data_IF_962987822627
#
_entry.id   IF_962987822627
#
_cell.length_a   1.000
_cell.length_b   1.000
_cell.length_c   1.000
_cell.angle_alpha   90.00
_cell.angle_beta   90.00
_cell.angle_gamma   90.00
#
_symmetry.space_group_name_H-M   'P 1'
#
loop_
_entity.id
_entity.type
_entity.pdbx_description
1 polymer ?
#
# COMPACT_ATOMS: atom_id res chain seq x y z
N UNK A 1 21.93 16.06 16.04
CA UNK A 1 20.67 15.54 15.89
C UNK A 1 19.86 14.72 14.80
N UNK A 2 20.02 13.62 14.44
CA UNK A 2 19.49 12.99 12.84
C UNK A 2 18.20 13.84 12.82
N UNK A 3 17.93 14.66 11.62
CA UNK A 3 16.72 15.04 11.96
C UNK A 3 15.21 14.10 11.21
N UNK A 4 14.51 14.63 12.14
CA UNK A 4 13.26 12.86 12.35
C UNK A 4 12.80 13.10 10.82
N UNK A 5 12.85 11.85 9.93
CA UNK A 5 12.28 11.62 8.99
C UNK A 5 10.46 11.63 8.87
N UNK A 6 10.38 12.72 7.73
CA UNK A 6 8.78 12.86 7.42
C UNK A 6 8.34 11.61 6.88
N UNK A 7 7.07 11.04 7.56
CA UNK A 7 6.18 9.66 6.53
C UNK A 7 5.29 10.18 6.27
N UNK A 8 4.71 9.70 5.01
CA UNK A 8 3.49 10.10 4.46
C UNK A 8 3.10 8.89 4.44
N UNK A 9 1.79 8.31 5.17
CA UNK A 9 1.20 7.15 5.47
C UNK A 9 -0.21 7.58 4.26
N UNK A 10 -0.45 6.64 3.41
CA UNK A 10 -1.51 6.40 2.82
C UNK A 10 -2.43 5.78 2.88
N UNK A 11 -3.95 5.59 3.07
CA UNK A 11 -4.71 4.65 2.87
C UNK A 11 -5.74 4.83 2.49
N UNK A 12 -5.60 4.28 0.64
CA UNK A 12 -6.71 4.30 -0.31
C UNK A 12 -8.39 3.45 0.50
N UNK A 13 -9.20 3.83 -0.20
CA UNK A 13 -10.46 3.86 0.18
C UNK A 13 -11.42 3.84 -1.31
N UNK A 14 -12.25 2.90 -1.40
CA UNK A 14 -13.45 3.49 -2.45
C UNK A 14 -14.60 2.59 -1.57
N UNK A 15 -15.56 2.98 -1.26
CA UNK A 15 -16.96 2.93 -0.81
C UNK A 15 -16.82 1.94 0.49
N UNK A 16 -16.12 2.17 1.57
CA UNK A 16 -15.63 1.76 2.01
C UNK A 16 -14.83 1.89 3.73
N UNK A 17 -15.87 2.74 3.85
CA UNK A 17 -15.34 3.91 5.39
C UNK A 17 -16.07 2.64 6.25
N UNK A 18 -16.79 1.86 6.18
CA UNK A 18 -17.43 0.88 7.28
C UNK A 18 -15.70 -0.01 7.83
N UNK A 19 -15.08 -0.77 7.00
CA UNK A 19 -14.02 -0.99 7.12
C UNK A 19 -12.81 -0.09 7.85
N UNK A 20 -12.32 0.87 6.83
CA UNK A 20 -11.82 1.95 7.67
C UNK A 20 -12.55 2.59 8.77
N UNK A 21 -13.89 2.66 9.62
CA UNK A 21 -14.18 2.99 10.50
C UNK A 21 -13.50 1.93 11.71
N UNK A 22 -13.46 0.55 11.25
CA UNK A 22 -13.51 -0.52 12.33
C UNK A 22 -11.57 -0.54 12.71
N UNK A 23 -10.51 -0.39 11.34
CA UNK A 23 -9.52 -0.06 11.15
C UNK A 23 -8.83 1.15 12.25
N UNK A 24 -9.58 2.47 11.52
CA UNK A 24 -8.90 3.77 11.98
C UNK A 24 -8.50 4.07 12.93
N UNK A 25 -9.47 3.84 14.25
CA UNK A 25 -9.01 4.34 15.45
C UNK A 25 -8.31 3.56 16.33
N UNK A 26 -8.10 1.88 15.81
CA UNK A 26 -6.57 1.64 16.22
C UNK A 26 -5.16 1.58 15.63
N UNK A 27 -5.45 2.16 14.45
CA UNK A 27 -4.09 3.08 13.65
C UNK A 27 -4.31 4.47 14.53
N UNK A 28 -5.53 4.91 14.12
CA UNK A 28 -4.73 6.40 15.28
C UNK A 28 -4.30 6.29 16.27
N UNK A 29 -5.10 5.56 17.18
CA UNK A 29 -3.74 5.32 18.31
C UNK A 29 -3.07 5.19 18.47
N UNK A 30 -2.36 4.33 17.47
CA UNK A 30 -1.14 3.82 17.30
C UNK A 30 0.20 4.63 16.92
N UNK A 31 -0.50 5.65 16.24
CA UNK A 31 -0.16 7.11 15.42
C UNK A 31 0.63 7.68 16.43
N UNK A 32 -0.35 8.46 17.45
CA UNK A 32 -0.25 9.36 18.60
C UNK A 32 0.78 8.90 19.59
N UNK A 33 0.79 7.44 19.73
CA UNK A 33 1.80 7.08 20.84
C UNK A 33 2.75 6.58 20.06
N UNK A 34 3.47 6.62 18.71
CA UNK A 34 4.17 5.91 18.16
C UNK A 34 5.77 6.94 18.25
N UNK A 35 5.58 8.23 18.42
CA UNK A 35 6.70 8.76 18.42
C UNK A 35 6.90 8.72 17.00
N UNK A 36 6.44 9.03 15.78
CA UNK A 36 7.10 9.13 14.34
C UNK A 36 6.08 10.11 14.10
N UNK A 37 6.54 10.64 13.32
CA UNK A 37 6.39 12.10 12.58
C UNK A 37 5.32 11.72 11.12
N UNK A 38 4.31 11.53 11.59
CA UNK A 38 3.82 10.60 10.51
C UNK A 38 1.78 11.53 9.87
N UNK A 39 2.25 12.21 8.83
CA UNK A 39 1.09 12.29 7.66
C UNK A 39 0.30 11.67 7.09
N UNK A 40 -0.95 11.32 7.83
CA UNK A 40 -2.02 10.01 7.71
C UNK A 40 -2.52 10.34 6.56
N UNK A 41 -2.61 10.25 5.36
CA UNK A 41 -4.13 10.54 4.16
C UNK A 41 -4.97 9.64 4.03
N UNK A 42 -5.78 9.55 4.32
CA UNK A 42 -7.18 9.03 3.84
C UNK A 42 -7.35 9.23 2.24
N UNK A 43 -6.97 8.42 1.58
CA UNK A 43 -7.78 8.74 -0.04
C UNK A 43 -8.68 8.27 -0.57
N UNK A 44 -9.41 9.01 -0.79
CA UNK A 44 -10.78 8.41 -1.61
C UNK A 44 -10.93 7.90 -3.06
N UNK A 45 -10.85 7.07 -3.69
CA UNK A 45 -10.70 6.74 -5.18
C UNK A 45 -12.38 6.81 -5.75
N UNK A 46 -12.71 7.93 -5.54
CA UNK A 46 -13.82 8.11 -6.35
C UNK A 46 -15.37 7.74 -5.72
N UNK A 47 -15.39 7.46 -4.71
CA UNK A 47 -16.42 7.10 -3.73
C UNK A 47 -17.66 7.68 -4.14
N UNK A 48 -18.89 6.88 -3.92
CA UNK A 48 -20.31 8.18 -4.07
C UNK A 48 -20.06 9.03 -3.23
N UNK A 49 -21.27 9.94 -2.92
CA UNK A 49 -21.27 11.02 -2.28
C UNK A 49 -21.11 10.94 -0.89
N UNK A 50 -22.73 9.73 -0.61
CA UNK A 50 -22.85 9.03 0.67
C UNK A 50 -21.71 8.60 1.24
N UNK A 51 -20.63 8.00 0.48
CA UNK A 51 -19.27 7.59 1.41
C UNK A 51 -18.39 8.65 1.28
N UNK A 52 -17.99 9.63 0.41
CA UNK A 52 -17.85 10.94 0.06
C UNK A 52 -17.45 11.96 2.08
N UNK A 53 -19.29 11.39 2.44
CA UNK A 53 -19.48 11.98 3.87
C UNK A 53 -19.39 11.24 5.07
N UNK A 54 -19.31 9.82 4.71
CA UNK A 54 -19.12 8.90 5.77
C UNK A 54 -17.67 9.20 5.84
N UNK A 55 -16.71 9.54 4.85
CA UNK A 55 -15.77 9.25 5.57
C UNK A 55 -14.95 10.55 6.09
N UNK A 56 -15.89 11.82 5.41
CA UNK A 56 -15.28 13.15 6.27
C UNK A 56 -15.71 12.71 7.39
N UNK A 57 -16.28 12.74 7.87
CA UNK A 57 -17.44 12.20 9.25
C UNK A 57 -16.47 11.13 10.19
N UNK A 58 -15.86 10.25 9.57
CA UNK A 58 -14.97 9.33 10.06
C UNK A 58 -13.57 10.05 10.06
N UNK A 59 -12.97 10.52 9.12
CA UNK A 59 -12.19 11.38 9.79
C UNK A 59 -11.96 12.30 10.61
N UNK A 60 -13.20 13.64 10.61
CA UNK A 60 -12.91 14.39 11.81
C UNK A 60 -12.94 13.73 13.00
N UNK A 61 -13.72 12.51 13.04
CA UNK A 61 -13.40 11.51 14.62
C UNK A 61 -11.70 11.78 14.88
N UNK A 62 -11.36 10.57 14.05
CA UNK A 62 -9.99 10.12 14.16
C UNK A 62 -9.28 11.63 14.42
N UNK A 63 -9.11 12.31 14.05
CA UNK A 63 -8.59 13.78 14.28
C UNK A 63 -8.69 14.28 15.01
N UNK A 64 -9.39 13.90 16.22
CA UNK A 64 -9.46 14.19 17.84
C UNK A 64 -8.61 13.31 18.45
N UNK A 65 -8.41 12.00 17.88
CA UNK A 65 -7.19 10.81 18.46
C UNK A 65 -5.52 11.68 17.72
N UNK A 66 -5.65 11.76 16.35
CA UNK A 66 -4.12 11.82 15.65
C UNK A 66 -4.98 13.33 14.88
N UNK A 67 -4.46 14.34 14.88
CA UNK A 67 -4.69 15.44 14.40
C UNK A 67 -3.60 15.27 12.68
N UNK A 68 -2.60 14.92 12.70
CA UNK A 68 -1.96 14.91 11.21
C UNK A 68 -2.49 13.57 10.68
N UNK A 69 -4.39 13.68 10.40
CA UNK A 69 -4.62 12.89 9.42
C UNK A 69 -5.63 14.00 8.56
N UNK A 70 -5.61 13.68 7.59
CA UNK A 70 -6.19 14.06 6.43
C UNK A 70 -7.27 13.61 5.41
N UNK A 71 -8.17 13.65 4.97
CA UNK A 71 -9.27 13.50 4.00
C UNK A 71 -8.96 13.74 2.49
N UNK A 72 -8.23 13.21 1.21
CA UNK A 72 -8.36 13.76 0.37
C UNK A 72 -9.21 12.90 -0.43
N UNK A 73 -10.18 13.75 -1.25
CA UNK A 73 -11.33 13.36 -2.38
C UNK A 73 -11.11 12.97 -3.51
N UNK A 74 -11.12 12.31 -4.46
CA UNK A 74 -10.94 12.20 -5.85
C UNK A 74 -12.14 12.45 -6.46
N UNK A 75 -12.35 12.76 -7.15
CA UNK A 75 -13.55 13.64 -7.99
C UNK A 75 -14.26 11.92 -8.91
N UNK A 76 -13.52 11.18 -9.84
CA UNK A 76 -13.47 10.11 -10.41
C UNK A 76 -12.59 9.14 -9.60
N UNK A 77 -13.09 7.67 -9.77
CA UNK A 77 -12.41 6.47 -9.67
C UNK A 77 -10.98 6.73 -10.74
N UNK A 78 -10.09 6.27 -9.86
CA UNK A 78 -8.83 6.35 -10.22
C UNK A 78 -7.73 5.29 -10.17
N UNK A 79 -8.58 4.11 -9.33
CA UNK A 79 -8.18 2.58 -8.89
C UNK A 79 -7.13 3.03 -7.59
N UNK A 80 -6.45 1.62 -6.65
CA UNK A 80 -6.00 1.75 -5.47
C UNK A 80 -4.68 2.26 -6.08
N UNK A 81 -3.46 1.79 -6.82
CA UNK A 81 -2.56 2.64 -7.19
C UNK A 81 -2.50 4.34 -7.50
N UNK A 82 -3.34 4.78 -8.30
CA UNK A 82 -3.60 5.81 -8.71
C UNK A 82 -4.34 6.96 -6.98
N UNK A 83 -5.08 6.17 -6.24
CA UNK A 83 -5.33 7.02 -5.40
C UNK A 83 -4.00 7.33 -4.34
N UNK A 84 -3.39 6.37 -4.26
CA UNK A 84 -1.97 6.58 -3.34
C UNK A 84 -1.20 7.12 -3.71
N UNK A 85 -0.70 7.32 -5.66
CA UNK A 85 0.18 7.92 -6.03
C UNK A 85 -0.01 9.45 -6.36
N UNK A 86 -1.21 9.61 -6.39
CA UNK A 86 -2.12 11.46 -6.08
C UNK A 86 -1.75 11.75 -4.92
N UNK A 87 -1.76 10.91 -3.91
CA UNK A 87 -1.45 11.26 -2.38
C UNK A 87 -0.24 11.40 -2.39
N UNK A 88 0.78 10.88 -2.78
CA UNK A 88 2.10 10.89 -2.27
C UNK A 88 2.77 12.08 -3.64
N UNK A 89 2.12 12.27 -4.73
CA UNK A 89 2.75 13.33 -5.77
C UNK A 89 2.58 14.90 -5.02
N UNK A 90 1.53 14.67 -4.25
CA UNK A 90 1.39 15.58 -3.38
C UNK A 90 2.27 16.13 -1.88
N UNK A 91 3.11 15.14 -2.08
CA UNK A 91 3.94 15.36 -0.39
C UNK A 91 5.66 15.09 -0.90
N UNK A 92 6.01 16.40 -1.70
CA UNK A 92 7.24 16.54 -2.12
C UNK A 92 8.36 16.64 -0.79
N UNK A 93 7.81 17.14 0.00
CA UNK A 93 8.51 17.04 1.51
C UNK A 93 9.50 15.73 2.11
N UNK A 94 8.33 14.66 1.57
CA UNK A 94 8.48 13.74 2.72
C UNK A 94 9.64 12.56 2.76
N UNK A 95 10.53 12.34 3.46
CA UNK A 95 11.35 11.30 3.16
C UNK A 95 11.09 10.04 2.93
N UNK A 96 10.19 9.12 3.39
CA UNK A 96 9.10 8.28 3.54
C UNK A 96 7.90 8.46 3.02
N UNK A 97 7.51 7.65 2.13
CA UNK A 97 6.11 7.41 1.70
C UNK A 97 5.64 5.96 1.85
N UNK A 98 4.53 5.56 2.61
CA UNK A 98 3.88 4.71 2.77
C UNK A 98 2.43 4.81 2.51
N UNK A 99 1.83 3.05 2.29
CA UNK A 99 0.95 2.82 2.10
C UNK A 99 0.24 2.00 3.15
N UNK A 100 -1.49 1.56 3.57
CA UNK A 100 -1.60 0.53 4.23
C UNK A 100 -2.98 0.50 4.00
N UNK A 101 -3.54 -1.02 3.64
CA UNK A 101 -4.59 -1.59 2.83
C UNK A 101 -6.48 -1.04 4.32
N UNK A 102 -7.19 -0.02 3.64
CA UNK A 102 -8.69 0.14 4.91
C UNK A 102 -9.02 -0.77 5.47
N UNK A 103 -8.88 -2.13 5.37
CA UNK A 103 -9.67 -3.12 5.90
C UNK A 103 -9.30 -3.90 7.09
N UNK A 104 -8.02 -3.76 7.54
CA UNK A 104 -7.54 -3.97 8.89
C UNK A 104 -6.98 -5.45 9.08
N UNK A 105 -6.50 -5.98 7.67
CA UNK A 105 -6.43 -7.25 7.22
C UNK A 105 -4.77 -7.15 7.72
N UNK A 106 -4.00 -5.99 8.15
CA UNK A 106 -2.82 -5.72 8.52
C UNK A 106 -3.10 -5.12 10.15
N UNK A 107 -2.49 -5.19 11.28
CA UNK A 107 -2.88 -4.53 12.67
C UNK A 107 -2.06 -3.81 12.75
N UNK A 108 -2.32 -2.50 13.41
CA UNK A 108 -1.79 -1.07 13.49
C UNK A 108 -0.20 -1.51 13.92
N UNK A 109 0.44 -2.44 15.14
CA UNK A 109 1.39 -2.75 15.13
C UNK A 109 2.31 -3.46 14.22
N UNK A 110 1.71 -4.19 13.44
CA UNK A 110 2.76 -4.44 12.26
C UNK A 110 2.68 -2.88 11.40
N UNK A 111 1.86 -2.16 10.81
CA UNK A 111 2.10 -0.70 10.43
C UNK A 111 3.54 -0.34 11.20
N UNK A 112 3.27 0.38 12.41
CA UNK A 112 4.69 0.41 12.60
C UNK A 112 5.49 0.43 12.72
N UNK A 113 5.35 -0.94 13.01
CA UNK A 113 7.07 -1.92 13.04
C UNK A 113 7.21 -1.45 11.69
N UNK A 114 6.73 -1.69 10.39
CA UNK A 114 7.34 -1.28 9.43
C UNK A 114 8.06 0.07 9.14
N UNK A 115 6.86 1.05 9.39
CA UNK A 115 7.51 2.55 9.44
C UNK A 115 8.68 2.13 10.41
N UNK A 116 8.64 2.24 11.69
CA UNK A 116 10.15 2.07 12.41
C UNK A 116 11.32 1.60 11.44
N UNK A 117 10.93 0.57 11.08
CA UNK A 117 12.19 -0.32 10.41
C UNK A 117 12.54 0.64 9.00
N UNK A 118 11.71 1.27 8.18
CA UNK A 118 12.12 2.05 7.18
C UNK A 118 13.21 3.32 7.63
N UNK A 119 12.22 3.47 8.75
CA UNK A 119 12.90 4.78 9.48
C UNK A 119 14.89 4.69 9.79
N UNK A 120 14.98 3.31 10.30
CA UNK A 120 16.51 3.02 10.92
C UNK A 120 17.32 2.44 9.15
N UNK A 121 16.54 2.09 8.56
CA UNK A 121 17.23 1.36 7.32
C UNK A 121 17.87 3.16 6.36
N UNK A 122 18.83 2.71 5.80
CA UNK A 122 19.69 3.74 4.75
C UNK A 122 18.16 4.70 3.98
N UNK A 123 18.77 5.47 3.48
CA UNK A 123 17.84 6.51 2.83
C UNK A 123 17.01 5.91 1.31
N UNK A 124 18.12 5.07 0.91
CA UNK A 124 17.58 4.45 -0.80
C UNK A 124 16.65 2.80 -0.23
N UNK A 125 16.56 2.57 1.35
CA UNK A 125 15.90 1.53 1.14
C UNK A 125 14.71 1.19 1.17
N UNK A 126 13.80 0.52 1.14
CA UNK A 126 12.18 0.46 1.06
C UNK A 126 11.82 -0.79 2.22
N UNK A 127 10.98 -1.01 2.39
CA UNK A 127 10.50 -2.03 3.54
C UNK A 127 8.81 -2.78 2.73
N UNK A 128 8.63 -3.92 2.48
CA UNK A 128 7.26 -4.70 2.31
C UNK A 128 6.77 -5.29 3.75
N UNK A 129 5.69 -5.73 3.83
CA UNK A 129 4.93 -6.75 4.51
C UNK A 129 4.83 -8.11 3.87
N UNK A 130 5.47 -9.30 4.21
CA UNK A 130 5.01 -10.92 3.98
C UNK A 130 4.14 -10.93 4.54
N UNK A 131 3.13 -11.76 3.99
CA UNK A 131 1.84 -11.56 4.54
C UNK A 131 2.36 -13.98 5.11
N UNK A 132 2.60 -13.55 6.75
CA UNK A 132 2.70 -14.73 7.09
C UNK A 132 1.60 -15.86 7.81
N UNK A 133 1.42 -16.86 7.86
CA UNK A 133 0.86 -17.58 8.86
C UNK A 133 1.13 -17.74 10.39
N UNK A 134 0.52 -17.34 11.47
CA UNK A 134 0.66 -17.68 12.98
C UNK A 134 0.31 -18.77 13.63
N UNK A 135 0.50 -19.21 14.21
CA UNK A 135 -0.59 -20.07 15.32
C UNK A 135 -1.37 -19.48 15.53
N UNK A 136 -1.76 -17.54 16.35
CA UNK A 136 -2.42 -16.93 16.80
C UNK A 136 -3.25 -16.73 15.92
N UNK A 137 -3.00 -16.63 14.41
CA UNK A 137 -4.21 -16.36 13.07
C UNK A 137 -3.38 -16.84 11.87
N UNK A 138 -4.57 -18.22 11.98
CA UNK A 138 -4.20 -19.57 11.14
C UNK A 138 -5.07 -18.87 9.91
N UNK A 139 -4.67 -18.52 9.08
CA UNK A 139 -4.94 -17.92 7.67
C UNK A 139 -6.32 -18.79 6.78
N UNK A 140 -6.99 -19.05 7.11
CA UNK A 140 -8.72 -20.05 6.41
C UNK A 140 -8.59 -19.47 4.93
N UNK A 141 -7.63 -19.51 4.30
CA UNK A 141 -7.75 -18.71 2.63
C UNK A 141 -8.49 -20.09 2.03
N UNK A 142 -9.46 -19.65 1.35
CA UNK A 142 -9.65 -21.15 0.69
C UNK A 142 -8.70 -21.22 -0.26
N UNK A 143 -8.55 -22.73 -0.92
CA UNK A 143 -7.15 -23.42 -1.11
C UNK A 143 -7.41 -22.68 -2.99
N UNK A 144 -8.09 -22.20 -3.55
CA UNK A 144 -8.22 -21.72 -4.62
C UNK A 144 -7.30 -20.14 -4.86
N UNK A 145 -8.06 -19.61 -3.42
CA UNK A 145 -6.94 -18.11 -3.33
C UNK A 145 -5.53 -18.16 -3.18
N UNK A 146 -5.18 -19.23 -2.53
CA UNK A 146 -3.75 -19.94 -2.61
C UNK A 146 -3.23 -20.77 -3.74
N UNK A 147 -3.86 -21.17 -4.37
CA UNK A 147 -3.17 -21.10 -5.82
C UNK A 147 -3.42 -20.41 -6.87
N UNK A 148 -4.42 -19.68 -6.91
CA UNK A 148 -3.83 -18.23 -7.83
C UNK A 148 -3.28 -17.10 -7.27
N UNK A 149 -2.90 -17.27 -5.80
CA UNK A 149 -1.60 -16.62 -5.68
C UNK A 149 -0.06 -16.99 -5.96
N UNK A 150 -0.41 -18.61 -5.60
CA UNK A 150 1.39 -18.59 -6.14
C UNK A 150 1.34 -18.65 -7.38
N UNK A 151 0.17 -19.11 -8.14
CA UNK A 151 0.62 -18.65 -10.22
C UNK A 151 0.87 -17.45 -10.22
N UNK A 152 0.34 -16.47 -9.67
CA UNK A 152 0.55 -15.04 -9.85
C UNK A 152 1.60 -14.48 -9.06
N UNK A 153 2.68 -15.21 -8.38
CA UNK A 153 3.83 -15.49 -7.90
C UNK A 153 5.09 -15.55 -8.62
N UNK A 154 4.27 -16.89 -9.42
CA UNK A 154 5.68 -17.55 -9.62
C UNK A 154 5.59 -16.62 -11.80
N UNK A 155 4.16 -15.87 -12.06
CA UNK A 155 3.94 -15.28 -13.46
C UNK A 155 4.90 -13.95 -13.21
N UNK A 156 4.73 -12.87 -12.02
CA UNK A 156 5.76 -12.04 -11.77
C UNK A 156 7.11 -12.38 -11.91
N UNK A 157 7.57 -13.28 -11.23
CA UNK A 157 9.47 -13.95 -11.15
C UNK A 157 9.43 -14.40 -12.71
N UNK A 158 9.25 -14.92 -13.45
CA UNK A 158 8.95 -15.46 -15.04
C UNK A 158 8.89 -14.09 -15.93
N UNK A 159 8.17 -13.44 -15.69
CA UNK A 159 7.62 -12.15 -16.37
C UNK A 159 8.18 -11.12 -16.45
N UNK A 160 8.69 -10.53 -15.22
CA UNK A 160 9.18 -9.53 -14.23
C UNK A 160 10.17 -9.61 -13.99
N UNK A 161 10.87 -10.53 -13.38
CA UNK A 161 12.06 -10.63 -13.03
C UNK A 161 11.99 -10.21 -11.55
N UNK A 162 11.17 -9.80 -10.76
CA UNK A 162 10.97 -9.00 -9.44
C UNK A 162 10.44 -10.36 -8.54
N UNK A 163 11.12 -10.88 -7.61
CA UNK A 163 11.54 -11.88 -6.71
C UNK A 163 11.67 -11.60 -5.46
N UNK A 164 10.00 -11.26 -4.82
CA UNK A 164 9.54 -11.05 -4.04
C UNK A 164 8.63 -12.29 -3.17
N UNK A 165 8.60 -12.28 -1.97
CA UNK A 165 7.36 -13.62 -1.45
C UNK A 165 6.48 -13.19 -1.29
N UNK A 166 5.98 -11.82 -1.55
CA UNK A 166 5.12 -10.89 -1.32
C UNK A 166 4.43 -9.82 -1.61
N UNK A 167 4.32 -10.24 -3.16
CA UNK A 167 4.46 -8.24 -4.16
C UNK A 167 2.91 -7.99 -3.48
N UNK A 168 1.70 -8.60 -3.56
CA UNK A 168 0.68 -8.10 -3.15
C UNK A 168 0.07 -8.05 -1.62
N UNK A 169 0.94 -7.78 -0.81
CA UNK A 169 0.98 -7.31 1.04
C UNK A 169 0.26 -6.32 0.45
N UNK A 170 -0.61 -5.85 1.13
CA UNK A 170 -1.39 -3.99 1.58
C UNK A 170 -0.60 -3.16 2.12
N UNK A 171 0.68 -3.48 2.36
CA UNK A 171 1.53 -2.37 3.02
C UNK A 171 3.16 -2.21 1.96
N UNK A 172 3.08 -1.01 2.05
CA UNK A 172 4.50 -0.77 1.26
C UNK A 172 5.40 0.59 1.79
N UNK A 173 6.63 0.71 2.27
CA UNK A 173 6.92 1.63 2.60
C UNK A 173 8.03 1.84 1.58
N UNK A 174 8.17 3.14 1.17
CA UNK A 174 9.42 2.90 0.36
C UNK A 174 9.85 4.86 0.02
N UNK A 175 11.64 4.75 -0.14
CA UNK A 175 11.89 5.78 -0.30
C UNK A 175 11.19 6.80 -0.90
N UNK A 176 10.58 8.11 -0.56
CA UNK A 176 10.34 9.26 -1.32
C UNK A 176 11.17 9.96 -2.33
N UNK A 177 12.42 9.57 -2.25
CA UNK A 177 13.24 10.27 -3.14
C UNK A 177 13.53 9.48 -4.24
N UNK A 178 13.50 8.12 -4.40
CA UNK A 178 13.08 7.37 -5.63
C UNK A 178 11.93 6.98 -6.35
N UNK A 179 11.28 7.32 -5.38
CA UNK A 179 9.51 7.44 -5.93
C UNK A 179 9.32 8.73 -7.13
N UNK A 180 9.91 9.56 -6.44
CA UNK A 180 9.50 11.06 -7.45
C UNK A 180 10.41 11.04 -8.35
N UNK A 181 11.62 10.02 -8.58
CA UNK A 181 12.51 10.18 -9.82
C UNK A 181 11.53 9.45 -11.00
N UNK A 182 11.17 8.28 -10.38
CA UNK A 182 10.04 7.32 -11.31
C UNK A 182 8.66 7.83 -11.45
N UNK A 183 8.65 8.38 -10.87
CA UNK A 183 6.90 8.64 -10.39
C UNK A 183 6.01 9.03 -11.86
N UNK A 184 6.56 9.60 -13.03
CA UNK A 184 5.94 9.52 -14.15
C UNK A 184 6.30 8.36 -14.91
N UNK A 185 6.97 7.87 -14.79
CA UNK A 185 6.89 6.31 -15.47
C UNK A 185 6.33 5.56 -14.97
N UNK A 186 5.78 5.36 -14.00
CA UNK A 186 4.45 4.23 -13.04
C UNK A 186 2.84 4.34 -13.75
N UNK A 187 2.20 3.66 -14.54
CA UNK A 187 1.32 3.78 -15.22
C UNK A 187 0.20 2.34 -14.74
N UNK A 188 0.90 1.49 -13.97
CA UNK A 188 -0.03 0.81 -13.40
C UNK A 188 -0.95 1.37 -12.16
N UNK A 189 -2.34 1.56 -12.30
CA UNK A 189 -3.44 2.10 -11.44
C UNK A 189 -4.48 0.83 -10.50
N UNK A 190 -4.31 -0.54 -11.07
CA UNK A 190 -5.10 -1.67 -10.69
C UNK A 190 -4.19 -2.49 -9.61
N UNK A 191 -4.86 -3.61 -9.75
CA UNK A 191 -3.83 -4.63 -9.15
C UNK A 191 -2.30 -5.25 -9.13
N UNK A 192 -1.76 -4.35 -10.46
CA UNK A 192 -0.37 -4.95 -10.43
C UNK A 192 0.83 -3.44 -10.33
N UNK A 193 -0.35 -2.25 -9.71
CA UNK A 193 0.03 -1.24 -9.55
C UNK A 193 1.55 -1.54 -8.51
N UNK A 194 1.80 -2.25 -7.81
CA UNK A 194 2.16 -3.45 -6.32
C UNK A 194 3.31 -3.39 -7.57
N UNK A 195 3.33 -4.46 -8.21
CA UNK A 195 4.44 -5.21 -9.26
C UNK A 195 5.21 -3.94 -9.94
N UNK A 196 4.60 -3.31 -10.36
CA UNK A 196 5.35 -2.29 -11.20
C UNK A 196 6.50 -1.13 -10.26
N UNK A 197 5.60 -0.60 -8.93
CA UNK A 197 6.25 0.46 -8.25
C UNK A 197 7.78 -0.34 -7.91
N UNK A 198 7.20 -1.87 -7.31
CA UNK A 198 8.35 -2.45 -6.95
C UNK A 198 9.98 -3.08 -7.86
N UNK A 199 8.80 -3.53 -9.01
CA UNK A 199 10.24 -3.46 -10.21
C UNK A 199 11.17 -1.99 -10.14
N UNK A 200 10.43 -0.54 -9.99
CA UNK A 200 10.78 0.31 -10.52
C UNK A 200 11.51 1.06 -9.72
N UNK A 201 11.26 0.58 -8.56
CA UNK A 201 12.43 0.71 -7.18
C UNK A 201 13.70 -0.15 -7.23
N UNK A 202 13.16 -1.37 -7.36
CA UNK A 202 14.51 -2.02 -7.83
C UNK A 202 15.98 -1.58 -9.03
N UNK A 203 14.91 -1.05 -10.15
CA UNK A 203 15.81 -0.54 -10.87
C UNK A 203 15.97 0.88 -10.62
N UNK A 204 16.12 1.62 -9.77
CA UNK A 204 16.40 2.67 -9.38
C UNK A 204 17.33 2.41 -7.81
N UNK A 205 18.02 1.11 -7.88
CA UNK A 205 19.10 0.40 -7.29
C UNK A 205 18.47 0.15 -5.75
N UNK A 206 17.29 0.67 -5.32
CA UNK A 206 16.45 1.13 -4.18
C UNK A 206 16.77 -0.75 -2.90
N UNK A 207 17.37 -1.11 -1.87
CA UNK A 207 16.99 -2.26 -1.62
C UNK A 207 16.06 -2.15 -0.63
N UNK A 208 15.27 -3.16 -0.92
CA UNK A 208 13.80 -3.75 -0.62
C UNK A 208 13.54 -4.87 0.44
N UNK A 209 13.70 -4.44 2.06
CA UNK A 209 13.41 -5.42 3.12
C UNK A 209 12.26 -6.42 2.80
N UNK A 210 12.50 -7.69 3.13
CA UNK A 210 10.64 -8.18 3.36
C UNK A 210 10.86 -8.66 4.85
N UNK A 211 9.78 -7.87 5.55
CA UNK A 211 8.78 -8.62 7.13
C UNK A 211 7.85 -9.41 7.00
N UNK A 212 8.21 -10.09 7.54
CA UNK A 212 6.93 -11.17 7.82
C UNK A 212 6.22 -10.69 9.07
N UNK A 213 4.67 -10.43 8.67
CA UNK A 213 3.72 -9.68 9.82
C UNK A 213 2.46 -10.90 9.90
N UNK A 214 1.78 -10.89 10.79
CA UNK A 214 0.59 -11.13 10.92
C UNK A 214 -0.51 -10.98 10.13
N UNK A 215 -1.08 -11.99 8.87
CA UNK A 215 -2.33 -11.22 8.52
C UNK A 215 -3.71 -11.85 8.66
N UNK A 216 -4.92 -11.33 8.63
CA UNK A 216 -5.83 -11.51 9.22
C UNK A 216 -6.94 -11.99 7.86
N UNK A 217 -7.57 -13.10 7.50
CA UNK A 217 -8.01 -12.35 6.21
C UNK A 217 -9.57 -11.69 7.14
N UNK A 218 -10.24 -10.92 5.98
CA UNK A 218 -11.52 -10.34 6.31
C UNK A 218 -12.50 -10.43 5.19
N UNK A 219 -13.50 -10.98 5.47
CA UNK A 219 -14.51 -11.39 4.67
C UNK A 219 -15.08 -10.45 3.85
N UNK A 220 -15.18 -10.53 2.40
CA UNK A 220 -15.92 -9.10 1.66
C UNK A 220 -15.27 -8.53 1.00
N UNK A 221 -13.77 -9.42 0.68
CA UNK A 221 -12.98 -8.50 -0.51
C UNK A 221 -13.14 -8.34 -1.51
N UNK A 222 -13.12 -7.19 -2.07
CA UNK A 222 -13.45 -6.63 -3.29
C UNK A 222 -12.79 -7.42 -4.64
N UNK A 223 -11.48 -8.32 -4.38
CA UNK A 223 -11.07 -8.70 -5.68
C UNK A 223 -12.17 -10.16 -6.09
N UNK A 224 -12.30 -9.89 -7.64
CA UNK A 224 -12.58 -10.83 -7.77
C UNK A 224 -11.53 -12.06 -8.71
N UNK A 225 -11.11 -12.61 -8.53
CA UNK A 225 -9.89 -13.76 -8.86
C UNK A 225 -9.76 -14.02 -10.52
N UNK A 226 -10.72 -14.47 -10.63
CA UNK A 226 -11.47 -14.99 -12.08
C UNK A 226 -11.55 -13.91 -12.60
N UNK A 227 -12.47 -12.59 -12.38
CA UNK A 227 -12.83 -11.59 -13.31
C UNK A 227 -11.12 -10.45 -13.70
N UNK A 228 -10.95 -10.37 -12.36
CA UNK A 228 -9.69 -9.65 -12.46
C UNK A 228 -8.12 -10.07 -13.10
N UNK A 229 -8.09 -11.78 -13.25
CA UNK A 229 -7.35 -12.51 -13.98
C UNK A 229 -6.69 -11.86 -15.04
N UNK A 230 -6.86 -12.12 -16.01
CA UNK A 230 -6.92 -11.19 -17.45
C UNK A 230 -6.39 -9.89 -17.38
N UNK A 231 -6.81 -9.06 -16.48
CA UNK A 231 -6.27 -7.75 -16.42
C UNK A 231 -4.91 -7.06 -16.11
N UNK A 232 -5.15 -8.58 -14.56
CA UNK A 232 -3.44 -8.66 -14.16
C UNK A 232 -2.46 -9.52 -15.28
N UNK A 233 -2.67 -10.70 -16.07
CA UNK A 233 -1.86 -10.45 -16.92
C UNK A 233 -1.35 -9.92 -18.16
N UNK A 234 -2.09 -9.02 -18.65
CA UNK A 234 -2.45 -7.82 -19.64
C UNK A 234 -1.67 -6.81 -18.61
N UNK A 235 -1.98 -6.41 -17.39
CA UNK A 235 -1.03 -4.87 -16.71
C UNK A 235 0.30 -6.54 -16.68
N UNK A 236 0.88 -7.46 -16.60
CA UNK A 236 1.87 -7.69 -16.40
C UNK A 236 3.01 -7.65 -17.63
N UNK A 237 2.21 -8.02 -18.57
CA UNK A 237 2.85 -7.89 -19.96
C UNK A 237 2.98 -6.52 -20.53
N UNK A 238 2.57 -5.22 -20.25
CA UNK A 238 2.77 -3.85 -20.25
C UNK A 238 3.88 -3.48 -19.27
N UNK A 239 3.59 -3.97 -17.79
CA UNK A 239 4.81 -3.84 -17.25
C UNK A 239 6.15 -4.18 -18.20
N UNK A 240 6.19 -5.72 -18.31
CA UNK A 240 7.36 -6.45 -18.95
C UNK A 240 7.73 -5.40 -20.31
N UNK A 241 6.79 -4.85 -20.99
CA UNK A 241 7.30 -4.19 -22.66
C UNK A 241 7.41 -3.10 -22.06
N UNK A 242 7.35 -2.04 -21.10
CA UNK A 242 7.90 -0.73 -20.26
C UNK A 242 9.87 -1.34 -19.71
N UNK A 243 9.36 -2.47 -19.10
CA UNK A 243 10.96 -2.46 -18.40
C UNK A 243 12.09 -2.70 -19.61
N UNK A 244 11.38 -3.70 -20.40
CA UNK A 244 12.27 -3.70 -21.79
C UNK A 244 12.71 -2.12 -23.03
N UNK A 245 11.97 -1.43 -22.42
CA UNK A 245 12.28 -0.01 -23.51
C UNK A 245 12.80 0.75 -22.25
N UNK A 246 13.02 0.04 -21.30
CA UNK A 246 14.34 1.24 -20.37
C UNK A 246 13.39 2.13 -19.78
N UNK A 247 12.24 2.19 -19.37
CA UNK A 247 10.99 3.09 -18.87
C UNK A 247 11.01 3.64 -17.49
N UNK A 248 11.73 2.26 -16.94
CA UNK A 248 12.03 3.02 -14.90
C UNK A 248 13.61 2.93 -14.77
#
# INVERSE_FOLDING_TARGET
MASEKQIVLVTPVWNDSIRLGRFGPELAQALASSGLSVRWIVSDDGSSALEKAALGTLVDRLRGVYPQIELQLNQERVRKGGAIYRAWDMCTEADILAFVDADGAIDAASVLRLLSHACAQDPMSGVIGVRHNTVATPVQRPWQRAVSFRVFTILVRRLIGVDFEDTQCGIKVVPAAAYHVMAANLMERGFVFDVELLLALQQQGCQITELRIPWREIPEGKVRPLLDAWGMIAGLLRIRQRAKAGQY
#
